data_IF_191078882401
#
_entry.id   IF_191078882401
#
_cell.length_a   1.000
_cell.length_b   1.000
_cell.length_c   1.000
_cell.angle_alpha   90.00
_cell.angle_beta   90.00
_cell.angle_gamma   90.00
#
_symmetry.space_group_name_H-M   'P 1'
#
loop_
_entity.id
_entity.type
_entity.pdbx_description
1 polymer ?
#
# COMPACT_ATOMS: atom_id res chain seq x y z
N UNK A 1 0.24 1.03 -14.27
CA UNK A 1 1.55 1.59 -13.81
C UNK A 1 2.42 1.76 -15.04
N UNK A 2 2.46 1.89 -16.26
CA UNK A 2 2.89 2.13 -17.31
C UNK A 2 3.62 3.52 -17.63
N UNK A 3 3.57 4.62 -16.36
CA UNK A 3 3.32 5.97 -16.63
C UNK A 3 4.20 6.91 -15.98
N UNK A 4 5.23 6.03 -15.64
CA UNK A 4 6.28 6.73 -14.61
C UNK A 4 7.65 7.01 -15.31
N UNK A 5 7.57 5.88 -15.56
CA UNK A 5 9.08 5.97 -16.38
C UNK A 5 9.19 6.85 -17.46
N UNK A 6 7.82 7.84 -17.78
CA UNK A 6 7.88 8.82 -18.56
C UNK A 6 8.74 10.16 -18.34
N UNK A 7 8.73 10.37 -16.55
CA UNK A 7 8.57 11.79 -15.92
C UNK A 7 10.07 11.73 -15.20
N UNK A 8 10.82 10.39 -15.15
CA UNK A 8 12.25 10.63 -14.46
C UNK A 8 11.57 10.39 -12.97
N UNK A 9 10.86 9.85 -12.57
CA UNK A 9 10.22 9.66 -11.37
C UNK A 9 10.36 8.05 -10.93
N UNK A 10 10.94 7.99 -10.08
CA UNK A 10 11.67 6.74 -9.61
C UNK A 10 10.41 5.87 -8.55
N UNK A 11 9.96 5.01 -9.15
CA UNK A 11 8.87 4.35 -7.96
C UNK A 11 9.46 3.16 -7.43
N UNK A 12 8.96 3.20 -5.88
CA UNK A 12 8.35 1.76 -4.90
C UNK A 12 7.35 1.59 -4.74
N UNK A 13 7.31 0.14 -5.31
CA UNK A 13 5.86 -0.41 -5.36
C UNK A 13 6.24 -1.55 -4.28
N UNK A 14 4.72 -1.30 -3.16
CA UNK A 14 4.71 -2.68 -2.25
C UNK A 14 3.54 -3.59 -2.78
N UNK A 15 3.82 -4.60 -3.32
CA UNK A 15 3.09 -5.46 -3.81
C UNK A 15 2.07 -6.54 -3.44
N UNK A 16 0.86 -6.15 -3.05
CA UNK A 16 -0.04 -6.97 -1.97
C UNK A 16 -0.04 -8.41 -2.94
N UNK A 17 0.42 -9.37 -2.19
CA UNK A 17 0.37 -10.85 -2.43
C UNK A 17 -0.85 -11.55 -2.80
N UNK A 18 -0.97 -11.77 -4.13
CA UNK A 18 -2.00 -12.40 -4.57
C UNK A 18 -3.47 -11.31 -5.06
N UNK A 19 -3.01 -10.25 -4.76
CA UNK A 19 -4.07 -9.48 -5.52
C UNK A 19 -3.43 -8.22 -6.30
N UNK A 20 -2.02 -8.01 -6.05
CA UNK A 20 -0.87 -7.59 -7.07
C UNK A 20 -0.90 -8.90 -8.72
N UNK A 21 -0.58 -8.28 -9.97
CA UNK A 21 -0.45 -9.31 -10.96
C UNK A 21 0.88 -9.16 -10.82
N UNK A 22 1.73 -10.66 -10.77
CA UNK A 22 3.23 -11.02 -10.67
C UNK A 22 4.25 -10.19 -12.37
N UNK A 23 3.34 -9.93 -13.20
CA UNK A 23 4.49 -8.87 -13.78
C UNK A 23 4.81 -7.56 -13.41
N UNK A 24 4.26 -6.88 -12.15
CA UNK A 24 4.56 -5.90 -11.52
C UNK A 24 6.24 -5.69 -11.15
N UNK A 25 6.77 -6.83 -10.48
CA UNK A 25 8.16 -6.68 -10.80
C UNK A 25 8.95 -6.16 -11.69
N UNK A 26 8.90 -6.24 -12.91
CA UNK A 26 9.62 -6.25 -14.10
C UNK A 26 9.11 -4.80 -14.30
N UNK A 27 8.55 -4.34 -14.03
CA UNK A 27 8.03 -2.54 -14.08
C UNK A 27 8.41 -1.29 -13.57
N UNK A 28 8.74 -2.11 -12.22
CA UNK A 28 8.79 -0.55 -10.90
C UNK A 28 10.42 -0.92 -10.86
N UNK A 29 11.11 0.03 -10.36
CA UNK A 29 12.32 0.36 -10.14
C UNK A 29 12.55 -0.42 -8.55
N UNK A 30 11.64 -0.28 -7.32
CA UNK A 30 11.51 -0.85 -6.69
C UNK A 30 10.36 -1.94 -5.89
N UNK A 31 10.93 -3.13 -5.59
CA UNK A 31 9.49 -3.53 -5.33
C UNK A 31 9.63 -4.34 -4.40
N UNK A 32 8.53 -5.11 -3.73
CA UNK A 32 8.45 -5.74 -2.45
C UNK A 32 7.18 -6.33 -2.23
N UNK A 33 6.81 -7.37 -2.46
CA UNK A 33 6.10 -8.46 -2.23
C UNK A 33 5.44 -8.50 -0.52
N UNK A 34 4.26 -8.09 -0.24
CA UNK A 34 4.05 -7.77 1.02
C UNK A 34 1.80 -8.44 1.32
N UNK A 35 2.38 -8.78 2.11
CA UNK A 35 0.58 -9.07 3.17
C UNK A 35 0.01 -7.79 3.38
N UNK A 36 -1.54 -8.19 3.12
CA UNK A 36 -2.39 -6.64 3.54
C UNK A 36 -2.09 -5.97 4.92
N UNK A 37 -1.38 -7.04 5.69
CA UNK A 37 -1.04 -7.15 7.57
C UNK A 37 0.07 -6.58 7.63
N UNK A 38 1.09 -6.60 6.70
CA UNK A 38 2.42 -6.25 6.88
C UNK A 38 2.76 -4.67 6.69
N UNK A 39 2.23 -3.83 7.18
CA UNK A 39 2.16 -2.05 7.04
C UNK A 39 3.31 -1.92 7.98
N UNK A 40 3.88 -2.31 8.42
CA UNK A 40 5.42 -2.21 8.97
C UNK A 40 6.32 -2.47 8.57
N UNK A 41 6.24 -3.85 7.84
CA UNK A 41 7.30 -3.69 6.53
C UNK A 41 7.01 -2.89 5.69
N UNK A 42 5.93 -2.57 5.25
CA UNK A 42 6.09 -1.75 4.20
C UNK A 42 6.39 -0.23 4.56
N UNK A 43 6.35 0.24 5.44
CA UNK A 43 6.14 1.64 6.07
C UNK A 43 8.00 1.17 6.10
N UNK A 44 8.63 0.48 6.62
CA UNK A 44 10.15 0.26 6.78
C UNK A 44 10.70 0.31 5.20
N UNK A 45 9.90 -0.65 4.78
CA UNK A 45 10.50 -0.68 3.23
C UNK A 45 10.59 0.81 2.09
N UNK A 46 9.39 1.75 2.34
CA UNK A 46 9.35 3.37 2.03
C UNK A 46 10.13 4.20 2.43
N UNK A 47 10.07 3.78 3.67
CA UNK A 47 11.72 4.72 4.54
C UNK A 47 12.69 5.07 3.76
N UNK A 48 13.31 3.45 4.16
CA UNK A 48 14.71 3.08 3.57
C UNK A 48 15.12 3.44 2.13
N UNK A 49 14.03 3.20 1.07
CA UNK A 49 14.48 4.35 0.02
C UNK A 49 13.97 6.25 0.01
N UNK A 50 13.47 6.19 0.75
CA UNK A 50 13.52 7.95 1.28
C UNK A 50 11.89 8.43 0.64
N UNK A 51 10.81 7.65 0.47
CA UNK A 51 9.77 7.69 0.07
C UNK A 51 8.86 8.85 1.14
N UNK A 52 8.63 9.88 0.67
CA UNK A 52 7.75 10.77 1.53
C UNK A 52 5.84 10.59 1.04
N UNK A 53 6.10 10.52 -0.03
CA UNK A 53 4.38 9.90 -0.54
C UNK A 53 4.01 8.79 -1.01
N UNK A 54 2.95 8.28 -0.42
CA UNK A 54 2.19 7.25 -1.58
C UNK A 54 1.39 7.53 -1.78
N UNK A 55 0.74 6.47 -2.56
CA UNK A 55 -0.79 6.75 -3.26
C UNK A 55 -0.98 4.96 -3.54
N UNK A 56 -2.34 4.65 -2.95
CA UNK A 56 -3.21 3.46 -3.79
C UNK A 56 -3.56 3.11 -4.72
N UNK A 57 -2.97 2.16 -5.63
CA UNK A 57 -3.29 1.59 -6.73
C UNK A 57 -4.27 0.11 -7.01
N UNK A 58 -5.16 -0.25 -7.41
CA UNK A 58 -5.49 -0.89 -8.04
C UNK A 58 -6.98 -1.32 -6.74
N UNK A 59 -7.87 -2.60 -6.70
CA UNK A 59 -8.80 -2.69 -6.01
C UNK A 59 -8.19 -3.53 -4.67
N UNK A 60 -8.66 -3.27 -3.86
CA UNK A 60 -8.94 -4.60 -2.71
C UNK A 60 -9.60 -5.33 -2.37
N UNK A 61 -9.15 -6.82 -2.11
CA UNK A 61 -10.31 -7.27 -2.11
C UNK A 61 -10.46 -7.73 -0.63
N UNK A 62 -11.90 -7.54 0.25
CA UNK A 62 -12.44 -7.84 1.87
C UNK A 62 -12.19 -8.63 1.68
N UNK A 63 -12.29 -9.75 1.02
CA UNK A 63 -12.03 -11.29 1.38
C UNK A 63 -11.25 -11.77 2.08
N UNK A 64 -9.76 -11.41 1.48
CA UNK A 64 -8.63 -11.32 1.76
C UNK A 64 -8.01 -10.87 3.62
N UNK A 65 -8.98 -10.03 3.70
CA UNK A 65 -8.85 -9.31 5.68
C UNK A 65 -9.83 -10.24 6.50
N UNK A 66 -10.46 -11.26 5.61
CA UNK A 66 -10.80 -12.63 6.19
C UNK A 66 -10.41 -14.07 6.54
N UNK A 67 -9.33 -14.06 5.59
CA UNK A 67 -8.57 -14.93 5.69
C UNK A 67 -7.78 -15.82 6.63
N UNK A 68 -8.11 -17.21 6.96
CA UNK A 68 -7.53 -17.64 7.81
C UNK A 68 -6.05 -17.17 8.46
N UNK A 69 -5.19 -17.13 7.01
CA UNK A 69 -3.64 -17.01 6.63
C UNK A 69 -3.62 -15.59 6.95
N UNK A 70 -3.91 -14.69 7.37
CA UNK A 70 -3.69 -13.00 7.19
C UNK A 70 -2.29 -13.08 8.41
N UNK A 71 -1.20 -12.62 7.43
CA UNK A 71 -0.15 -12.18 8.28
C UNK A 71 -0.53 -10.95 8.78
N UNK A 72 -0.93 -10.88 10.00
CA UNK A 72 -0.68 -9.58 10.53
C UNK A 72 0.66 -8.75 11.18
N UNK A 73 1.46 -7.97 11.51
CA UNK A 73 2.31 -7.31 12.44
C UNK A 73 1.40 -7.13 13.31
N UNK A 74 2.42 -6.77 14.25
CA UNK A 74 1.96 -6.58 15.51
C UNK A 74 0.88 -4.84 15.56
N UNK A 75 1.42 -4.05 15.01
CA UNK A 75 0.56 -2.67 15.02
C UNK A 75 -0.68 -2.60 13.94
N UNK A 76 -0.56 -3.72 13.24
CA UNK A 76 -1.78 -4.12 11.98
C UNK A 76 -2.63 -4.37 12.70
N UNK A 77 -2.23 -5.56 13.43
CA UNK A 77 -3.26 -6.35 14.34
C UNK A 77 -3.95 -5.65 15.56
N UNK A 78 -3.13 -4.61 15.81
CA UNK A 78 -3.60 -3.73 16.73
C UNK A 78 -4.81 -2.36 16.34
N UNK A 79 -4.15 -1.96 14.64
CA UNK A 79 -5.27 -1.42 13.79
C UNK A 79 -6.69 -2.17 13.79
N UNK A 80 -6.44 -3.03 13.12
CA UNK A 80 -8.21 -3.99 12.92
C UNK A 80 -8.91 -4.54 13.96
N UNK A 81 -8.03 -4.86 14.74
CA UNK A 81 -8.76 -4.98 15.97
C UNK A 81 -9.85 -3.80 16.70
N UNK A 82 -8.97 -2.36 16.74
CA UNK A 82 -9.87 -1.48 17.07
C UNK A 82 -10.71 -0.80 16.09
N UNK A 83 -11.15 -1.13 14.72
CA UNK A 83 -12.16 -1.17 13.77
C UNK A 83 -13.63 -1.33 14.18
N UNK A 84 -14.04 -0.44 13.99
CA UNK A 84 -15.88 -0.50 14.54
C UNK A 84 -16.34 -1.37 13.44
N UNK A 85 -16.10 -0.93 12.25
CA UNK A 85 -16.48 -1.15 10.91
C UNK A 85 -15.58 -2.36 10.38
N UNK A 86 -15.34 -3.58 9.96
CA UNK A 86 -14.85 -4.31 8.60
C UNK A 86 -15.00 -3.97 7.02
N UNK A 87 -15.41 -2.86 6.70
CA UNK A 87 -16.02 -2.73 5.33
C UNK A 87 -14.53 -1.91 4.97
N UNK A 88 -14.61 -1.81 3.35
CA UNK A 88 -13.19 -1.35 2.83
C UNK A 88 -12.87 -0.20 2.99
N UNK A 89 -14.34 0.90 2.72
CA UNK A 89 -13.68 2.06 3.52
C UNK A 89 -13.24 2.61 4.43
N UNK A 90 -13.58 1.88 5.80
CA UNK A 90 -13.02 1.55 7.23
C UNK A 90 -11.44 0.89 7.16
N UNK A 91 -11.32 0.05 6.58
CA UNK A 91 -10.21 -0.52 6.41
C UNK A 91 -9.15 0.32 5.70
N UNK A 92 -9.81 0.86 4.59
CA UNK A 92 -8.62 1.95 3.96
C UNK A 92 -8.05 3.43 4.42
N UNK A 93 -9.21 3.91 5.07
CA UNK A 93 -9.13 4.57 5.99
C UNK A 93 -7.67 4.32 7.01
N UNK A 94 -8.18 3.24 7.78
CA UNK A 94 -7.49 3.39 8.39
C UNK A 94 -5.86 2.78 8.00
N UNK A 95 -5.71 1.75 7.20
CA UNK A 95 -4.40 1.83 6.69
C UNK A 95 -3.40 3.18 5.69
N UNK A 96 -4.87 3.69 5.36
CA UNK A 96 -4.00 5.50 5.40
C UNK A 96 -3.77 6.50 6.64
N UNK A 97 -4.41 6.18 7.02
CA UNK A 97 -4.18 6.99 8.33
C UNK A 97 -2.61 6.33 9.60
N UNK A 98 -2.60 4.68 9.48
CA UNK A 98 -1.21 4.52 9.90
C UNK A 98 -0.11 4.92 9.00
N UNK A 99 -0.06 4.97 7.59
CA UNK A 99 1.41 5.85 6.79
C UNK A 99 1.26 7.67 7.12
N UNK A 100 0.18 7.63 6.74
CA UNK A 100 0.36 9.16 8.00
C UNK A 100 1.04 9.35 8.67
N UNK A 101 0.49 8.77 10.21
CA UNK A 101 0.90 8.72 11.46
C UNK A 101 2.67 7.78 11.47
N UNK A 102 3.13 7.43 10.42
CA UNK A 102 4.31 6.94 10.27
C UNK A 102 4.91 8.15 9.61
N UNK A 103 4.59 9.32 9.29
CA UNK A 103 5.13 10.20 8.09
C UNK A 103 5.30 10.09 7.02
N UNK A 104 4.17 9.06 6.52
CA UNK A 104 4.35 9.14 5.08
C UNK A 104 2.82 9.69 4.59
N UNK A 105 3.04 10.76 3.61
CA UNK A 105 1.97 11.04 2.99
C UNK A 105 1.27 10.14 2.31
N UNK A 106 -0.16 9.98 1.93
CA UNK A 106 -0.86 9.21 1.65
C UNK A 106 -1.61 10.49 0.59
N UNK A 107 -1.36 10.15 -0.78
CA UNK A 107 -2.10 11.29 -2.10
C UNK A 107 -3.25 10.51 -2.19
N UNK A 108 -4.31 11.30 -2.97
CA UNK A 108 -5.72 10.98 -3.44
C UNK A 108 -5.24 10.30 -4.94
N UNK A 109 -6.01 9.19 -5.25
CA UNK A 109 -6.16 8.64 -6.59
C UNK A 109 -5.91 9.25 -7.45
N UNK A 110 -7.12 10.51 -7.52
CA UNK A 110 -6.65 11.52 -8.41
C UNK A 110 -5.52 12.33 -8.66
N UNK A 111 -4.76 12.49 -7.63
CA UNK A 111 -2.99 12.88 -7.88
C UNK A 111 -2.07 12.39 -8.74
N UNK A 112 -2.56 10.90 -8.86
CA UNK A 112 -1.76 9.81 -10.14
C UNK A 112 -2.14 10.80 -11.29
N UNK A 113 -3.41 10.71 -11.66
CA UNK A 113 -3.58 11.42 -12.88
C UNK A 113 -3.17 12.50 -13.30
N UNK A 114 -3.07 13.47 -12.44
CA UNK A 114 -2.15 14.96 -12.45
C UNK A 114 -0.66 14.63 -12.36
N UNK A 115 -0.13 13.79 -12.30
CA UNK A 115 1.53 13.52 -11.98
C UNK A 115 1.48 13.12 -13.55
N UNK A 116 0.87 12.16 -14.05
CA UNK A 116 1.15 11.53 -15.60
C UNK A 116 0.59 11.89 -16.97
N UNK A 117 -0.27 13.52 -16.76
CA UNK A 117 -0.71 14.21 -17.77
C UNK A 117 -0.33 15.50 -18.09
#
# INVERSE_FOLDING_TARGET
MRFANLAGIEIATAALLGMADPGYEHICDKFISVHLGELEKTVAFFKDLGVSEILFAGKVDKTRLFDKGLVLDPSSQKLFSSLPQRNDDAILGAVARFFIEAGIKVLDSTHLLKMIL
#
